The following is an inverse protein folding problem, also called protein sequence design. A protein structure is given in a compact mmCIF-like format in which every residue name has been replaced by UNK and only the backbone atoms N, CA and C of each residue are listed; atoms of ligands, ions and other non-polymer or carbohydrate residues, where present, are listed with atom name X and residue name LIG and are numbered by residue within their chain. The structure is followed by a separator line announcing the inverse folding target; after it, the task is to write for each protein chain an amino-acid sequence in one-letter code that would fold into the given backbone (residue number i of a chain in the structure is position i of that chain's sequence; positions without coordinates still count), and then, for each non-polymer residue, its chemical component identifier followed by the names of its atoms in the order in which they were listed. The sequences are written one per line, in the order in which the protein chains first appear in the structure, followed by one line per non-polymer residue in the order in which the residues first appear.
data_IF_320191965654
#
_entry.id   IF_320191965654
#
_cell.length_a   1.000
_cell.length_b   1.000
_cell.length_c   1.000
_cell.angle_alpha   90.00
_cell.angle_beta   90.00
_cell.angle_gamma   90.00
#
_symmetry.space_group_name_H-M   'P 1'
#
loop_
_entity.id
_entity.type
_entity.pdbx_description
1 polymer ?
#
# COMPACT_ATOMS: atom_id res chain seq x y z
N UNK A 1 -14.29 -11.70 -9.44
CA UNK A 1 -14.51 -13.11 -10.11
C UNK A 1 -13.71 -14.05 -9.66
N UNK A 2 -13.62 -15.02 -9.28
CA UNK A 2 -12.70 -16.49 -9.63
C UNK A 2 -11.97 -16.24 -11.16
N UNK A 3 -10.89 -16.36 -10.77
CA UNK A 3 -9.58 -16.05 -12.30
C UNK A 3 -10.13 -17.73 -12.76
N UNK A 4 -10.36 -18.85 -12.33
CA UNK A 4 -11.28 -19.76 -12.89
C UNK A 4 -12.17 -19.74 -14.27
N UNK A 5 -13.01 -19.11 -13.91
CA UNK A 5 -13.78 -18.50 -15.47
C UNK A 5 -13.12 -17.49 -16.71
N UNK A 6 -12.04 -17.50 -16.35
CA UNK A 6 -11.32 -17.04 -17.84
C UNK A 6 -10.49 -17.73 -18.13
N UNK A 7 -11.63 -19.30 -19.20
CA UNK A 7 -11.42 -20.26 -19.44
C UNK A 7 -11.13 -20.15 -21.09
N UNK A 8 -11.73 -18.79 -21.45
CA UNK A 8 -11.23 -18.22 -23.00
C UNK A 8 -10.76 -17.16 -23.14
N UNK A 9 -9.44 -16.44 -23.21
CA UNK A 9 -8.83 -15.70 -23.35
C UNK A 9 -8.81 -15.92 -25.00
N UNK A 10 -9.63 -14.75 -25.79
CA UNK A 10 -9.02 -14.80 -27.44
C UNK A 10 -8.23 -15.03 -27.57
N UNK A 11 -7.41 -15.72 -28.94
CA UNK A 11 -6.42 -15.10 -29.05
C UNK A 11 -6.03 -13.65 -29.75
N UNK A 12 -5.45 -12.83 -28.67
CA UNK A 12 -5.35 -11.65 -28.80
C UNK A 12 -4.14 -11.52 -29.14
N UNK A 13 -3.12 -11.14 -30.28
CA UNK A 13 -1.85 -10.54 -30.39
C UNK A 13 -1.59 -8.89 -29.81
N UNK A 14 -1.92 -8.79 -28.70
CA UNK A 14 -2.01 -7.57 -28.18
C UNK A 14 -0.46 -7.53 -26.86
N UNK A 15 0.35 -6.44 -27.23
CA UNK A 15 1.25 -6.32 -26.28
C UNK A 15 1.16 -5.32 -25.49
N UNK A 16 -0.04 -4.61 -25.12
CA UNK A 16 -0.52 -3.54 -24.01
C UNK A 16 -1.70 -4.48 -23.32
N UNK A 17 -1.94 -4.78 -22.36
CA UNK A 17 -3.33 -4.84 -21.64
C UNK A 17 -3.19 -4.47 -19.88
N UNK A 18 -4.31 -4.13 -19.64
CA UNK A 18 -4.93 -4.00 -18.09
C UNK A 18 -5.71 -4.50 -17.50
N UNK A 19 -5.54 -5.23 -16.56
CA UNK A 19 -6.48 -6.15 -15.52
C UNK A 19 -6.69 -5.81 -14.33
N UNK A 20 -7.96 -6.45 -13.86
CA UNK A 20 -8.25 -5.78 -12.70
C UNK A 20 -9.38 -7.15 -11.57
N UNK A 21 -8.99 -7.29 -10.62
CA UNK A 21 -9.99 -8.71 -9.79
C UNK A 21 -11.12 -8.30 -9.08
N UNK A 22 -11.19 -6.60 -8.95
CA UNK A 22 -12.11 -5.95 -8.74
C UNK A 22 -13.13 -6.54 -6.67
N UNK A 23 -12.34 -5.80 -5.79
CA UNK A 23 -12.99 -5.01 -4.12
C UNK A 23 -13.85 -4.31 -4.85
N UNK A 24 -15.68 -4.77 -4.10
CA UNK A 24 -16.60 -3.83 -4.75
C UNK A 24 -16.53 -2.78 -3.31
N UNK A 25 -16.19 -1.89 -3.73
CA UNK A 25 -16.30 -0.33 -2.89
C UNK A 25 -17.32 0.20 -2.88
N UNK A 26 -17.73 0.95 -4.48
CA UNK A 26 -19.03 1.37 -4.71
C UNK A 26 -19.50 0.58 -6.03
N UNK A 27 -21.31 0.46 -5.55
CA UNK A 27 -22.03 -0.04 -6.72
C UNK A 27 -21.85 -1.45 -6.45
N UNK A 28 -23.11 -2.11 -6.84
CA UNK A 28 -22.87 -4.17 -6.31
C UNK A 28 -22.28 -4.49 -7.37
N UNK A 29 -22.01 -5.67 -7.19
CA UNK A 29 -21.05 -6.86 -7.95
C UNK A 29 -21.90 -7.12 -8.83
N UNK A 30 -21.23 -6.16 -10.36
CA UNK A 30 -22.34 -6.49 -11.84
C UNK A 30 -21.10 -6.50 -12.76
N UNK A 31 -20.49 -7.14 -13.87
CA UNK A 31 -20.61 -7.12 -15.14
C UNK A 31 -20.34 -5.77 -15.45
N UNK A 32 -21.72 -4.90 -15.38
CA UNK A 32 -21.49 -3.44 -15.61
C UNK A 32 -20.44 -2.62 -14.74
N UNK A 33 -20.46 -3.33 -13.48
CA UNK A 33 -19.59 -2.43 -12.73
C UNK A 33 -18.43 -2.87 -12.43
N UNK A 34 -17.63 -3.69 -13.02
CA UNK A 34 -16.52 -4.75 -13.05
C UNK A 34 -15.75 -3.55 -13.95
N UNK A 35 -14.08 -3.71 -13.38
CA UNK A 35 -13.12 -2.96 -14.27
C UNK A 35 -12.83 -4.07 -15.29
N UNK A 36 -11.84 -3.60 -16.25
CA UNK A 36 -11.80 -2.02 -16.92
C UNK A 36 -13.00 -0.99 -16.92
N UNK A 37 -13.34 0.07 -16.69
CA UNK A 37 -14.33 0.91 -17.09
C UNK A 37 -14.04 1.84 -18.10
N UNK A 38 -14.54 1.78 -19.17
CA UNK A 38 -14.39 2.52 -20.31
C UNK A 38 -15.62 4.03 -20.42
N UNK A 39 -14.77 5.26 -21.00
CA UNK A 39 -14.87 6.15 -21.42
C UNK A 39 -16.06 6.04 -22.46
N UNK A 40 -17.34 6.75 -22.37
CA UNK A 40 -18.05 7.09 -22.79
C UNK A 40 -18.51 6.99 -24.79
N UNK A 41 -17.62 7.21 -25.32
CA UNK A 41 -16.73 7.19 -26.59
C UNK A 41 -15.80 6.15 -26.79
N UNK A 42 -15.50 4.99 -25.62
CA UNK A 42 -14.49 4.07 -25.65
C UNK A 42 -12.84 4.28 -25.88
N UNK A 43 -12.12 5.77 -26.08
CA UNK A 43 -11.00 6.06 -26.03
C UNK A 43 -10.16 5.80 -25.03
N UNK A 44 -11.02 5.50 -23.96
CA UNK A 44 -10.40 5.72 -22.42
C UNK A 44 -10.57 4.28 -22.02
N UNK A 45 -9.46 3.65 -21.11
CA UNK A 45 -10.14 2.38 -20.33
C UNK A 45 -9.17 2.31 -19.20
N UNK A 46 -9.74 2.49 -17.61
CA UNK A 46 -9.05 2.22 -17.02
C UNK A 46 -9.65 1.32 -15.76
N UNK A 47 -8.39 0.56 -15.21
CA UNK A 47 -8.83 0.26 -13.67
C UNK A 47 -8.45 1.00 -12.31
N UNK A 48 -9.20 0.63 -11.29
CA UNK A 48 -9.09 1.89 -10.02
C UNK A 48 -9.11 1.39 -9.03
N UNK A 49 -8.12 1.60 -8.27
CA UNK A 49 -8.05 1.22 -6.86
C UNK A 49 -7.95 2.61 -6.07
N UNK A 50 -9.39 2.65 -5.16
CA UNK A 50 -9.38 3.38 -4.25
C UNK A 50 -10.81 4.24 -3.81
N UNK A 51 -10.96 5.48 -3.97
CA UNK A 51 -11.90 5.96 -3.76
C UNK A 51 -12.05 7.63 -4.40
N UNK A 52 -13.09 7.95 -5.16
CA UNK A 52 -12.96 9.60 -5.89
C UNK A 52 -14.21 9.82 -4.58
N UNK A 53 -13.70 11.06 -3.65
CA UNK A 53 -14.99 11.38 -2.53
C UNK A 53 -15.74 12.44 -3.53
N UNK A 54 -15.64 13.03 -4.10
CA UNK A 54 -15.96 14.26 -5.30
C UNK A 54 -16.64 13.55 -6.53
N UNK A 55 -16.80 12.20 -6.72
CA UNK A 55 -17.37 11.71 -7.69
C UNK A 55 -18.95 12.01 -7.91
N UNK A 56 -19.54 12.21 -6.95
CA UNK A 56 -20.86 12.33 -7.19
C UNK A 56 -20.94 14.36 -8.31
N UNK A 57 -20.42 15.24 -7.82
CA UNK A 57 -20.09 16.32 -8.29
C UNK A 57 -19.58 16.26 -9.72
N UNK A 58 -18.58 15.48 -9.90
CA UNK A 58 -17.71 15.55 -11.22
C UNK A 58 -18.48 14.45 -12.32
N UNK A 59 -19.41 13.62 -11.91
CA UNK A 59 -20.69 13.11 -13.14
C UNK A 59 -21.61 13.60 -12.86
N UNK A 60 -21.91 14.99 -12.17
CA UNK A 60 -23.29 15.82 -12.59
C UNK A 60 -22.37 16.75 -13.51
N UNK A 61 -21.25 17.42 -12.82
CA UNK A 61 -20.78 17.97 -14.25
C UNK A 61 -20.88 17.62 -15.61
N UNK A 62 -19.81 16.37 -15.73
CA UNK A 62 -19.86 15.32 -17.01
C UNK A 62 -21.38 15.29 -17.35
N UNK A 63 -22.89 14.98 -16.54
CA UNK A 63 -23.62 15.06 -17.07
C UNK A 63 -24.25 15.96 -17.81
N UNK A 64 -23.87 17.52 -17.69
CA UNK A 64 -24.11 18.75 -18.09
C UNK A 64 -23.28 18.72 -19.05
N UNK A 65 -22.62 18.30 -19.44
CA UNK A 65 -21.27 18.47 -20.98
C UNK A 65 -21.74 17.39 -21.30
N UNK A 66 -23.18 16.37 -21.19
CA UNK A 66 -23.82 15.51 -22.13
C UNK A 66 -23.60 14.10 -21.89
N UNK A 67 -22.30 13.74 -20.76
CA UNK A 67 -21.83 12.23 -20.62
C UNK A 67 -23.06 11.20 -20.54
N UNK A 68 -23.23 10.62 -20.54
CA UNK A 68 -23.93 9.70 -20.00
C UNK A 68 -23.51 8.29 -19.29
N UNK A 69 -23.91 8.00 -18.33
CA UNK A 69 -23.00 6.61 -17.04
C UNK A 69 -23.86 5.21 -17.51
N UNK A 70 -23.25 4.53 -17.44
CA UNK A 70 -23.91 2.93 -17.52
C UNK A 70 -23.21 2.31 -16.02
N UNK A 71 -22.59 2.46 -15.28
CA UNK A 71 -22.31 2.26 -14.26
C UNK A 71 -22.64 3.00 -12.73
N UNK A 72 -22.35 2.57 -12.11
CA UNK A 72 -22.64 3.36 -10.53
C UNK A 72 -21.06 3.47 -9.81
N UNK A 73 -20.12 3.60 -10.77
CA UNK A 73 -18.58 3.60 -10.24
C UNK A 73 -18.32 4.81 -10.37
N UNK A 74 -17.54 5.24 -9.28
CA UNK A 74 -16.59 6.23 -9.45
C UNK A 74 -15.64 6.24 -10.44
N UNK A 75 -15.11 5.19 -10.86
CA UNK A 75 -14.04 4.49 -11.67
C UNK A 75 -14.37 5.30 -13.12
N UNK A 76 -16.02 5.03 -13.64
CA UNK A 76 -16.43 5.44 -14.62
C UNK A 76 -16.38 6.84 -15.20
N UNK A 77 -16.65 7.56 -13.76
CA UNK A 77 -16.78 9.07 -13.85
C UNK A 77 -15.25 9.65 -14.39
N UNK A 78 -14.03 8.97 -13.35
CA UNK A 78 -12.78 9.02 -13.48
C UNK A 78 -12.44 9.03 -15.08
N UNK A 79 -13.06 8.30 -15.52
CA UNK A 79 -12.45 7.68 -17.07
C UNK A 79 -13.11 9.08 -17.86
N UNK A 80 -14.27 9.07 -17.64
CA UNK A 80 -15.15 10.12 -18.79
C UNK A 80 -14.73 11.22 -18.60
N UNK A 81 -13.70 11.80 -17.12
CA UNK A 81 -13.36 12.92 -16.96
C UNK A 81 -12.36 13.09 -17.84
N UNK A 82 -11.41 11.85 -17.84
CA UNK A 82 -10.07 12.12 -18.69
C UNK A 82 -10.18 12.10 -20.08
N UNK A 83 -11.45 11.56 -20.45
CA UNK A 83 -11.82 11.82 -22.31
C UNK A 83 -12.39 13.37 -22.12
N UNK A 84 -13.18 13.55 -21.22
CA UNK A 84 -13.39 14.96 -21.33
C UNK A 84 -12.48 16.11 -21.56
N UNK A 85 -11.63 16.09 -20.97
CA UNK A 85 -10.33 16.95 -20.60
C UNK A 85 -9.76 16.92 -21.92
N UNK A 86 -9.27 15.54 -22.22
CA UNK A 86 -8.57 15.15 -23.77
C UNK A 86 -9.04 16.07 -24.97
N UNK A 87 -10.10 16.33 -24.50
CA UNK A 87 -11.17 16.60 -26.06
C UNK A 87 -11.02 18.12 -26.09
N UNK A 88 -10.79 18.58 -24.85
CA UNK A 88 -10.67 20.18 -24.77
C UNK A 88 -9.60 20.68 -25.67
N UNK A 89 -8.10 19.90 -25.17
CA UNK A 89 -7.01 20.68 -25.64
C UNK A 89 -6.49 19.86 -26.04
N UNK A 90 -6.34 18.39 -26.50
CA UNK A 90 -5.85 17.54 -27.32
C UNK A 90 -4.50 17.42 -26.46
N UNK A 91 -4.04 17.62 -25.45
CA UNK A 91 -2.90 17.25 -24.50
C UNK A 91 -3.18 15.97 -23.52
N UNK A 92 -2.89 15.24 -23.79
CA UNK A 92 -2.91 13.93 -23.07
C UNK A 92 -2.27 13.90 -21.73
N UNK A 93 -1.07 14.33 -21.61
CA UNK A 93 -0.28 14.90 -20.38
C UNK A 93 -0.72 15.72 -19.69
N UNK A 94 -1.65 17.22 -20.26
CA UNK A 94 -2.41 17.72 -19.69
C UNK A 94 -3.38 17.56 -19.04
N UNK A 95 -4.35 16.47 -19.99
CA UNK A 95 -5.71 15.92 -19.13
C UNK A 95 -5.40 15.10 -18.49
N UNK A 96 -4.20 13.94 -18.02
CA UNK A 96 -3.36 13.14 -16.90
C UNK A 96 -3.56 14.60 -15.54
N UNK A 97 -2.69 15.26 -15.74
CA UNK A 97 -2.46 16.47 -14.87
C UNK A 97 -3.91 17.11 -14.29
N UNK A 98 -4.79 17.47 -14.95
CA UNK A 98 -6.08 17.94 -14.51
C UNK A 98 -6.78 17.29 -13.95
N UNK A 99 -6.77 15.80 -14.28
CA UNK A 99 -7.41 14.77 -13.88
C UNK A 99 -7.21 15.07 -12.52
N UNK A 100 -5.55 14.14 -12.21
CA UNK A 100 -4.60 14.74 -10.95
C UNK A 100 -5.56 15.52 -9.78
N UNK A 101 -5.61 17.06 -10.57
CA UNK A 101 -6.06 18.14 -9.39
C UNK A 101 -7.48 18.03 -9.21
N UNK A 102 -8.37 17.54 -9.82
CA UNK A 102 -10.10 17.76 -10.13
C UNK A 102 -10.13 16.70 -9.11
N UNK A 103 -9.72 14.98 -9.03
CA UNK A 103 -10.17 14.16 -8.48
C UNK A 103 -10.10 14.28 -6.76
N UNK A 104 -10.70 14.13 -5.52
CA UNK A 104 -10.78 14.32 -4.29
C UNK A 104 -10.21 12.62 -3.92
N UNK A 105 -10.01 12.27 -2.57
CA UNK A 105 -9.78 11.33 -2.02
C UNK A 105 -8.50 10.31 -2.49
N UNK A 106 -8.45 9.06 -2.33
CA UNK A 106 -7.32 8.22 -2.72
C UNK A 106 -7.51 7.32 -3.99
N UNK A 107 -6.55 7.62 -5.00
CA UNK A 107 -6.86 6.87 -6.17
C UNK A 107 -5.53 6.20 -6.48
N UNK A 108 -5.78 4.84 -7.28
CA UNK A 108 -4.42 4.63 -7.85
C UNK A 108 -5.17 4.16 -9.11
N UNK A 109 -5.03 4.62 -10.25
CA UNK A 109 -5.57 4.64 -11.40
C UNK A 109 -4.50 4.38 -12.90
N UNK A 110 -4.95 2.85 -13.18
CA UNK A 110 -4.06 2.33 -14.29
C UNK A 110 -4.71 2.77 -16.03
N UNK A 111 -4.47 2.59 -16.68
CA UNK A 111 -5.22 2.99 -18.02
C UNK A 111 -4.67 2.93 -19.73
N UNK A 112 -5.22 3.33 -20.11
CA UNK A 112 -4.77 3.33 -21.44
C UNK A 112 -5.63 3.92 -22.83
N UNK A 113 -5.13 4.66 -23.98
CA UNK A 113 -5.62 5.53 -24.90
C UNK A 113 -5.79 4.82 -25.91
N UNK A 114 -7.00 4.66 -26.73
CA UNK A 114 -6.83 4.27 -28.29
C UNK A 114 -5.82 5.09 -29.07
N UNK A 115 -5.92 6.07 -28.68
CA UNK A 115 -5.35 7.18 -29.72
C UNK A 115 -3.62 6.98 -29.58
N UNK A 116 -3.48 5.81 -28.63
CA UNK A 116 -1.76 5.71 -28.47
C UNK A 116 -2.15 3.96 -27.41
N UNK A 117 -1.91 3.37 -28.48
CA UNK A 117 -2.67 1.82 -28.27
C UNK A 117 -1.14 0.97 -27.70
N UNK A 118 0.36 1.94 -27.59
CA UNK A 118 1.18 1.37 -27.10
C UNK A 118 2.07 1.88 -25.67
N UNK A 119 1.00 2.37 -25.18
CA UNK A 119 1.11 3.08 -23.51
C UNK A 119 0.41 2.91 -22.91
N UNK A 120 0.53 3.04 -21.48
CA UNK A 120 0.17 2.54 -20.47
C UNK A 120 0.11 4.03 -19.80
N UNK A 121 -0.37 4.42 -19.02
CA UNK A 121 -1.01 5.73 -18.24
C UNK A 121 -1.03 5.58 -16.63
N UNK A 122 -0.59 6.15 -15.63
CA UNK A 122 -0.67 5.89 -14.36
C UNK A 122 -1.06 7.27 -13.95
N UNK A 123 -2.31 7.54 -12.90
CA UNK A 123 -2.36 8.39 -11.84
C UNK A 123 -2.44 7.91 -10.61
N UNK A 124 -1.18 8.69 -9.60
CA UNK A 124 -1.54 8.28 -8.09
C UNK A 124 -1.72 9.43 -7.45
N UNK A 125 -2.88 9.14 -6.84
CA UNK A 125 -3.30 10.43 -5.83
C UNK A 125 -3.76 9.51 -4.39
N UNK A 126 -3.49 10.54 -3.19
CA UNK A 126 -3.21 9.83 -1.47
C UNK A 126 -2.59 8.60 -1.58
N UNK A 127 -3.48 7.16 -0.57
CA UNK A 127 -2.81 6.20 -0.12
C UNK A 127 -3.96 5.39 -0.35
N UNK A 128 -4.09 5.32 -1.42
CA UNK A 128 -4.88 3.70 -2.37
C UNK A 128 -4.88 2.81 -2.15
N UNK A 129 -3.59 1.71 -1.72
CA UNK A 129 -2.77 1.02 -1.69
C UNK A 129 -1.72 1.29 -2.53
N UNK A 130 -0.57 0.26 -2.85
CA UNK A 130 0.59 0.11 -3.60
C UNK A 130 0.42 0.21 -4.57
N UNK A 131 1.39 0.92 -5.32
CA UNK A 131 1.12 0.52 -7.44
C UNK A 131 2.57 0.95 -7.64
N UNK A 132 3.27 -0.36 -7.51
CA UNK A 132 4.78 -0.28 -8.76
C UNK A 132 4.44 -0.10 -9.97
N UNK A 133 5.69 0.04 -10.27
CA UNK A 133 6.62 0.22 -11.70
C UNK A 133 7.78 -1.01 -11.94
N UNK A 134 7.74 -1.48 -12.55
CA UNK A 134 8.91 -2.50 -12.79
C UNK A 134 9.42 -2.69 -14.71
N UNK A 135 10.93 -2.67 -14.79
CA UNK A 135 11.31 -3.21 -16.28
C UNK A 135 11.99 -4.57 -16.19
N UNK A 136 11.82 -5.36 -17.23
CA UNK A 136 12.90 -6.56 -17.40
C UNK A 136 12.62 -6.23 -18.76
N UNK A 137 14.26 -6.03 -19.03
CA UNK A 137 14.80 -6.16 -20.93
C UNK A 137 13.14 -4.46 -21.53
N UNK A 138 12.98 -5.38 -22.37
CA UNK A 138 11.92 -4.27 -23.33
C UNK A 138 10.54 -4.09 -21.94
N UNK A 139 10.09 -5.08 -21.51
CA UNK A 139 8.98 -5.48 -20.83
C UNK A 139 8.36 -4.58 -19.79
N UNK A 140 7.50 -4.17 -19.20
CA UNK A 140 7.07 -3.23 -18.17
C UNK A 140 5.80 -3.67 -17.92
N UNK A 141 5.87 -3.68 -16.38
CA UNK A 141 4.90 -4.22 -16.02
C UNK A 141 4.59 -3.02 -14.33
N UNK A 142 3.22 -3.22 -14.38
CA UNK A 142 2.25 -2.37 -13.26
C UNK A 142 1.74 -3.57 -12.37
N UNK A 143 2.03 -3.06 -11.08
CA UNK A 143 1.07 -4.13 -10.31
C UNK A 143 0.27 -3.22 -8.94
N UNK A 144 -0.52 -3.63 -8.07
CA UNK A 144 -0.83 -3.01 -6.77
C UNK A 144 -0.13 -4.19 -6.12
N UNK A 145 0.66 -5.02 -6.33
CA UNK A 145 1.45 -6.00 -5.53
C UNK A 145 2.89 -6.14 -5.77
N UNK A 146 3.65 -5.62 -4.95
CA UNK A 146 5.03 -6.22 -5.73
C UNK A 146 5.48 -7.63 -5.68
N UNK A 147 4.93 -8.57 -5.57
CA UNK A 147 5.32 -9.84 -4.42
C UNK A 147 5.02 -10.19 -6.30
N UNK A 148 3.99 -9.89 -7.21
CA UNK A 148 3.98 -10.53 -8.40
C UNK A 148 4.79 -10.32 -9.20
N UNK A 149 5.88 -9.06 -9.26
CA UNK A 149 7.14 -8.82 -9.79
C UNK A 149 7.97 -10.32 -9.82
N UNK A 150 8.05 -10.71 -8.88
CA UNK A 150 9.12 -11.99 -8.74
C UNK A 150 9.01 -12.83 -9.72
N UNK A 151 10.71 -12.77 -10.20
CA UNK A 151 10.56 -13.73 -11.52
C UNK A 151 10.43 -12.85 -12.82
N UNK A 152 10.13 -11.90 -12.37
CA UNK A 152 9.84 -10.83 -13.77
C UNK A 152 10.66 -9.99 -13.85
N UNK A 153 11.35 -9.29 -12.71
CA UNK A 153 12.21 -8.25 -12.57
C UNK A 153 13.12 -8.44 -10.91
N UNK A 154 13.80 -8.03 -11.00
CA UNK A 154 15.17 -7.65 -10.24
C UNK A 154 14.86 -6.46 -8.98
N UNK A 155 14.16 -5.69 -9.46
CA UNK A 155 13.59 -4.31 -8.61
C UNK A 155 12.63 -3.61 -9.41
N UNK A 156 11.86 -2.45 -8.87
CA UNK A 156 10.97 -1.96 -8.59
C UNK A 156 10.61 -0.49 -7.96
N UNK A 157 9.76 0.58 -8.54
CA UNK A 157 9.87 1.48 -7.95
C UNK A 157 7.92 1.89 -7.34
N UNK A 158 8.07 2.10 -6.61
CA UNK A 158 6.74 2.62 -6.13
C UNK A 158 6.12 4.38 -6.48
N UNK A 159 5.05 4.53 -7.19
CA UNK A 159 3.97 5.27 -6.85
C UNK A 159 3.85 6.01 -5.59
N UNK A 160 4.11 7.43 -5.27
CA UNK A 160 3.72 7.59 -4.56
C UNK A 160 2.60 8.85 -4.59
N UNK A 161 1.80 9.45 -3.62
CA UNK A 161 0.92 10.85 -3.84
C UNK A 161 1.46 11.74 -4.54
N UNK A 162 0.24 12.13 -5.74
CA UNK A 162 0.23 13.02 -6.42
C UNK A 162 1.66 12.98 -7.56
N UNK A 163 1.68 11.65 -8.41
CA UNK A 163 2.71 10.81 -9.06
C UNK A 163 1.26 10.56 -10.39
N UNK A 164 2.52 10.98 -11.63
CA UNK A 164 1.49 10.61 -12.92
C UNK A 164 3.01 9.93 -13.45
N UNK A 165 2.87 8.88 -14.20
CA UNK A 165 3.67 8.14 -15.05
C UNK A 165 2.99 8.02 -16.79
N UNK A 166 3.67 7.73 -17.66
CA UNK A 166 3.63 6.63 -18.96
C UNK A 166 4.33 5.88 -19.46
N UNK A 167 4.39 4.70 -19.58
CA UNK A 167 4.64 3.90 -19.91
C UNK A 167 4.68 3.66 -21.57
N UNK A 168 5.65 3.29 -22.29
CA UNK A 168 5.50 3.26 -23.72
C UNK A 168 6.62 2.20 -23.61
N UNK A 169 7.21 2.17 -25.25
CA UNK A 169 8.04 1.16 -25.48
C UNK A 169 9.39 0.91 -25.32
N UNK A 170 9.45 2.37 -25.03
CA UNK A 170 11.03 2.58 -24.69
C UNK A 170 11.14 3.01 -23.29
N UNK A 171 10.10 3.75 -22.75
CA UNK A 171 10.71 4.05 -21.79
C UNK A 171 9.51 4.38 -20.13
N UNK A 172 10.36 4.32 -19.15
CA UNK A 172 8.88 4.76 -18.13
C UNK A 172 9.39 6.41 -17.56
N UNK A 173 7.97 7.67 -18.38
CA UNK A 173 8.17 8.28 -18.05
C UNK A 173 7.43 9.12 -16.80
N UNK A 174 8.13 9.43 -15.78
CA UNK A 174 7.27 10.24 -14.86
C UNK A 174 7.36 11.65 -15.27
N UNK A 175 6.17 12.21 -15.81
CA UNK A 175 5.16 13.59 -15.87
C UNK A 175 5.38 14.49 -14.76
N UNK A 176 4.44 13.84 -13.51
CA UNK A 176 4.68 14.68 -12.21
C UNK A 176 5.01 14.18 -11.13
N UNK A 177 6.49 14.25 -10.59
CA UNK A 177 6.91 13.67 -9.40
C UNK A 177 7.12 14.73 -8.03
N UNK A 178 6.54 13.79 -6.93
CA UNK A 178 7.05 14.34 -5.75
C UNK A 178 8.62 14.81 -5.68
N UNK A 179 8.84 16.53 -5.56
CA UNK A 179 10.25 16.71 -5.03
C UNK A 179 11.31 15.79 -4.26
N UNK A 180 12.63 15.51 -4.99
CA UNK A 180 13.51 14.80 -3.53
C UNK A 180 13.20 13.14 -3.24
N UNK A 181 12.28 12.38 -4.33
CA UNK A 181 11.86 11.16 -4.19
C UNK A 181 12.06 10.56 -5.33
N UNK A 182 13.32 11.15 -6.11
CA UNK A 182 13.37 10.18 -7.37
C UNK A 182 13.95 9.33 -7.32
N UNK A 183 14.80 8.48 -6.26
CA UNK A 183 15.41 7.45 -6.20
C UNK A 183 14.48 6.30 -5.09
N UNK A 184 13.40 5.66 -5.89
CA UNK A 184 12.70 4.51 -4.87
C UNK A 184 12.62 3.39 -5.33
N UNK A 185 13.82 2.93 -6.21
CA UNK A 185 13.90 1.58 -6.73
C UNK A 185 14.02 0.70 -5.47
N UNK A 186 13.29 -0.38 -5.51
CA UNK A 186 13.46 -1.53 -4.17
C UNK A 186 13.87 -2.89 -4.82
N UNK A 187 15.04 -3.20 -4.63
CA UNK A 187 15.58 -4.56 -4.63
C UNK A 187 14.36 -5.20 -4.44
N UNK A 188 14.05 -6.26 -4.98
CA UNK A 188 12.51 -7.52 -4.75
C UNK A 188 13.86 -8.43 -3.93
N UNK A 189 13.74 -8.39 -3.06
CA UNK A 189 14.39 -10.24 -1.90
C UNK A 189 13.87 -11.40 -2.14
N UNK A 190 14.87 -11.91 -2.68
CA UNK A 190 14.70 -13.37 -2.64
C UNK A 190 14.30 -14.03 -1.14
N UNK A 191 13.05 -13.72 -0.68
CA UNK A 191 12.55 -14.72 0.32
C UNK A 191 12.28 -15.88 0.19
N UNK A 192 12.96 -17.12 -0.03
CA UNK A 192 12.30 -18.13 -0.15
C UNK A 192 11.87 -18.39 1.19
N UNK A 193 10.53 -18.26 1.33
CA UNK A 193 9.63 -18.94 2.34
C UNK A 193 9.86 -20.42 0.96
N UNK A 194 10.04 -21.40 2.10
CA UNK A 194 9.20 -22.67 1.18
C UNK A 194 7.85 -23.33 1.47
N UNK A 195 7.28 -23.07 -0.01
CA UNK A 195 5.93 -23.74 -0.06
C UNK A 195 5.92 -24.46 0.71
N UNK A 196 4.99 -24.42 1.37
CA UNK A 196 4.23 -25.34 3.09
C UNK A 196 3.33 -26.05 1.82
N UNK A 197 3.75 -27.29 2.15
CA UNK A 197 3.32 -28.89 1.51
C UNK A 197 1.87 -28.68 1.41
N UNK A 198 0.70 -29.13 0.68
CA UNK A 198 -1.07 -28.97 0.37
C UNK A 198 -0.92 -30.18 1.17
N UNK A 199 -0.91 -29.97 2.78
CA UNK A 199 -1.13 -30.98 3.80
C UNK A 199 -2.54 -30.51 4.32
N UNK A 200 -2.80 -28.88 4.37
CA UNK A 200 -4.23 -28.61 4.74
C UNK A 200 -5.07 -27.76 3.81
N UNK A 201 -6.15 -28.51 3.84
CA UNK A 201 -7.42 -28.18 2.52
C UNK A 201 -7.43 -26.99 3.02
N UNK A 202 -7.32 -25.54 4.01
CA UNK A 202 -8.12 -24.70 4.05
C UNK A 202 -6.13 -23.22 4.49
N UNK A 203 -6.38 -22.53 3.53
CA UNK A 203 -5.14 -21.89 3.83
C UNK A 203 -4.95 -21.38 5.48
N UNK A 204 -5.96 -21.07 5.82
CA UNK A 204 -5.71 -20.54 7.48
C UNK A 204 -5.55 -21.57 8.39
N UNK A 205 -6.27 -22.87 8.08
CA UNK A 205 -5.43 -24.11 8.82
C UNK A 205 -4.08 -24.00 8.84
N UNK A 206 -4.00 -24.09 7.62
CA UNK A 206 -2.26 -24.35 7.53
C UNK A 206 -1.28 -23.14 8.58
N UNK A 207 -2.08 -21.64 7.87
CA UNK A 207 -1.46 -20.69 8.80
C UNK A 207 -1.42 -20.34 10.22
N UNK A 208 -2.51 -20.95 11.21
CA UNK A 208 -2.40 -21.55 12.23
C UNK A 208 -1.64 -22.51 12.71
N UNK A 209 -1.08 -23.37 11.91
CA UNK A 209 -0.37 -24.59 12.60
C UNK A 209 1.22 -24.19 11.83
N UNK A 210 1.18 -23.41 11.36
CA UNK A 210 2.62 -22.93 11.18
C UNK A 210 3.06 -21.15 12.26
N UNK A 211 2.64 -21.08 13.09
CA UNK A 211 2.94 -20.13 14.11
C UNK A 211 3.77 -20.38 14.84
N UNK A 212 4.03 -21.26 14.86
CA UNK A 212 5.10 -21.97 15.70
C UNK A 212 6.60 -22.04 14.83
N UNK A 213 6.75 -22.09 13.59
CA UNK A 213 8.00 -21.80 12.75
C UNK A 213 7.92 -20.39 12.22
N UNK A 214 6.95 -19.52 12.53
CA UNK A 214 7.25 -17.93 12.15
C UNK A 214 8.13 -18.00 13.48
N UNK A 215 7.42 -17.68 14.77
CA UNK A 215 8.27 -17.87 16.05
C UNK A 215 10.09 -18.19 15.95
N UNK A 216 10.29 -19.49 15.50
CA UNK A 216 10.96 -19.58 15.11
C UNK A 216 12.36 -19.18 14.06
N UNK A 217 11.58 -18.77 12.74
CA UNK A 217 12.05 -17.77 12.16
C UNK A 217 12.36 -16.40 12.78
N UNK A 218 11.48 -15.88 13.36
CA UNK A 218 12.26 -14.58 14.32
C UNK A 218 13.27 -14.25 14.85
N UNK A 219 13.27 -15.79 15.91
CA UNK A 219 14.54 -16.42 16.49
C UNK A 219 15.49 -16.28 16.09
N UNK A 220 15.81 -17.31 15.12
CA UNK A 220 16.61 -17.42 13.78
C UNK A 220 17.10 -16.76 12.92
N UNK A 221 16.15 -15.83 12.38
CA UNK A 221 16.85 -14.86 10.91
C UNK A 221 16.61 -13.50 11.37
N UNK A 222 15.30 -13.35 12.14
CA UNK A 222 14.93 -11.59 11.97
C UNK A 222 15.46 -10.64 13.35
N UNK A 223 15.46 -11.83 14.53
CA UNK A 223 15.77 -10.95 16.23
C UNK A 223 17.26 -10.47 15.49
N UNK A 224 18.21 -10.70 15.13
CA UNK A 224 19.67 -10.12 14.84
C UNK A 224 19.34 -8.88 13.96
N UNK A 225 18.58 -9.14 13.07
CA UNK A 225 18.18 -8.05 11.72
C UNK A 225 17.35 -6.56 12.53
N UNK A 226 16.86 -7.36 13.62
CA UNK A 226 15.63 -6.23 14.00
C UNK A 226 17.07 -5.26 14.92
N UNK A 227 17.85 -6.00 15.77
CA UNK A 227 18.60 -5.64 16.92
C UNK A 227 19.81 -4.16 15.57
N UNK A 228 20.07 -4.84 15.18
CA UNK A 228 21.18 -3.97 14.00
C UNK A 228 20.18 -3.29 13.27
N UNK A 229 19.12 -3.09 13.24
CA UNK A 229 18.37 -1.60 12.15
C UNK A 229 18.25 -1.01 13.86
N UNK A 230 17.77 -1.50 14.52
CA UNK A 230 17.49 -0.37 16.05
C UNK A 230 18.72 0.29 16.19
N UNK A 231 20.04 -0.63 15.96
CA UNK A 231 21.36 -0.01 16.45
C UNK A 231 22.05 1.04 15.20
N UNK A 232 21.56 1.11 13.94
CA UNK A 232 22.14 1.41 13.25
C UNK A 232 21.63 2.39 13.32
N UNK A 233 20.11 2.57 13.66
CA UNK A 233 19.05 3.82 13.42
C UNK A 233 19.61 5.57 14.15
N UNK A 234 19.27 6.50 13.89
CA UNK A 234 19.65 7.95 14.32
C UNK A 234 18.43 8.02 15.25
N UNK A 235 17.56 6.70 15.73
CA UNK A 235 16.64 7.05 16.73
C UNK A 235 16.95 7.31 18.13
N UNK A 236 17.07 8.10 19.08
CA UNK A 236 17.42 8.24 19.82
C UNK A 236 16.43 7.58 21.33
N UNK A 237 15.68 5.95 20.88
CA UNK A 237 14.80 5.78 21.57
C UNK A 237 15.02 5.95 23.15
N UNK A 238 16.07 5.83 23.78
CA UNK A 238 15.97 6.43 25.44
C UNK A 238 15.82 8.03 25.44
N UNK A 239 15.40 8.81 24.72
CA UNK A 239 14.71 10.04 24.95
C UNK A 239 13.16 10.34 24.52
N UNK A 240 12.77 8.74 24.18
CA UNK A 240 11.34 8.93 24.02
C UNK A 240 10.57 8.55 25.33
N UNK A 241 8.97 9.48 25.61
CA UNK A 241 8.19 10.41 26.66
C UNK A 241 7.22 9.13 26.86
N UNK A 242 6.60 9.26 25.30
CA UNK A 242 5.56 8.49 25.23
C UNK A 242 5.27 7.45 24.08
N UNK A 243 4.45 6.26 24.09
CA UNK A 243 4.29 5.40 22.42
C UNK A 243 3.12 5.60 22.54
N UNK A 244 2.50 5.97 20.80
CA UNK A 244 1.34 5.98 20.50
C UNK A 244 1.47 4.71 19.32
N UNK A 245 0.85 3.84 19.65
CA UNK A 245 0.59 2.42 18.93
C UNK A 245 -0.44 3.12 17.84
N UNK A 246 -0.48 2.36 16.46
CA UNK A 246 -1.49 2.76 15.70
C UNK A 246 -2.00 1.42 14.87
N UNK A 247 -2.65 1.40 15.01
CA UNK A 247 -3.04 -0.05 13.49
C UNK A 247 -5.21 -0.24 13.49
N UNK A 248 -5.23 -1.29 12.50
CA UNK A 248 -6.50 -1.32 12.33
C UNK A 248 -6.47 -2.77 12.57
N UNK A 249 -8.00 -3.45 12.73
CA UNK A 249 -8.28 -4.98 13.08
C UNK A 249 -7.19 -5.39 13.84
N UNK A 250 -6.93 -6.62 13.44
CA UNK A 250 -5.92 -7.12 14.15
C UNK A 250 -4.97 -7.35 14.68
N UNK A 251 -4.11 -5.81 13.54
CA UNK A 251 -3.05 -5.13 14.05
C UNK A 251 -3.41 -3.97 15.07
N UNK A 252 -4.38 -3.66 15.55
CA UNK A 252 -4.72 -2.79 16.47
C UNK A 252 -4.73 -3.86 17.68
N UNK A 253 -5.29 -5.35 17.59
CA UNK A 253 -5.27 -5.77 18.38
C UNK A 253 -3.67 -5.97 18.87
N UNK A 254 -3.03 -6.53 18.40
CA UNK A 254 -1.76 -6.91 18.70
C UNK A 254 -0.68 -5.83 19.22
N UNK A 255 -1.62 -4.19 18.77
CA UNK A 255 -0.90 -3.33 19.42
C UNK A 255 -1.56 -3.03 21.06
N UNK A 256 -2.62 -3.82 20.95
CA UNK A 256 -3.03 -3.49 22.31
C UNK A 256 -2.58 -4.42 23.48
N UNK A 257 -1.61 -5.63 22.83
CA UNK A 257 -0.79 -6.35 23.53
C UNK A 257 0.73 -5.64 23.69
N UNK A 258 0.90 -4.65 22.93
CA UNK A 258 2.44 -4.25 22.64
C UNK A 258 2.30 -3.27 23.57
N UNK A 259 0.72 -2.69 24.21
CA UNK A 259 0.83 -1.33 24.91
C UNK A 259 1.44 -1.89 26.66
N UNK A 260 0.98 -3.04 26.57
CA UNK A 260 1.56 -3.62 28.18
C UNK A 260 2.82 -3.89 28.01
N UNK A 261 3.53 -4.33 26.99
CA UNK A 261 5.15 -4.80 27.09
C UNK A 261 5.72 -3.27 27.25
N UNK A 262 5.02 -2.12 26.51
CA UNK A 262 5.89 -0.88 26.90
C UNK A 262 5.84 -0.41 27.80
N UNK A 263 4.78 -0.14 28.75
CA UNK A 263 3.92 -0.07 30.17
C UNK A 263 4.95 -0.67 31.08
N UNK A 264 4.83 -1.78 31.38
CA UNK A 264 5.77 -3.48 32.19
C UNK A 264 7.15 -3.25 31.90
N UNK A 265 7.42 -3.42 30.78
CA UNK A 265 8.94 -3.60 30.73
C UNK A 265 9.71 -2.05 30.55
N UNK A 266 9.41 -1.40 29.47
CA UNK A 266 10.32 -0.22 29.19
C UNK A 266 9.65 1.18 29.97
N UNK A 267 8.75 0.64 30.65
CA UNK A 267 8.02 2.15 31.69
C UNK A 267 7.57 3.12 30.78
N UNK A 268 7.52 3.14 29.80
CA UNK A 268 6.52 4.14 29.41
C UNK A 268 5.79 4.13 29.13
N UNK A 269 4.82 5.28 29.20
CA UNK A 269 3.44 5.76 29.05
C UNK A 269 3.18 5.40 27.37
N UNK A 270 2.01 4.30 27.44
CA UNK A 270 1.62 3.77 26.15
C UNK A 270 0.58 3.78 25.90
N UNK A 271 0.15 3.81 24.89
CA UNK A 271 -1.35 3.85 24.28
C UNK A 271 -1.81 3.35 23.10
N UNK A 272 -2.93 2.46 23.19
CA UNK A 272 -2.83 2.41 21.17
C UNK A 272 -4.53 3.14 20.78
N UNK A 273 -4.45 3.20 19.43
CA UNK A 273 -5.26 4.42 19.06
C UNK A 273 -5.65 3.73 17.37
N UNK A 274 -6.96 3.56 16.79
CA UNK A 274 -7.44 2.80 15.93
C UNK A 274 -7.16 4.09 14.53
N UNK A 275 -6.22 3.27 13.63
CA UNK A 275 -5.73 4.70 12.87
C UNK A 275 -6.42 5.02 12.70
N UNK A 276 -7.55 5.09 11.92
CA UNK A 276 -9.04 6.01 11.33
C UNK A 276 -9.22 6.75 12.21
N UNK A 277 -8.98 6.73 13.65
CA UNK A 277 -9.41 7.82 14.53
C UNK A 277 -8.37 8.86 15.02
N UNK A 278 -6.77 8.46 14.95
CA UNK A 278 -5.83 8.81 15.10
C UNK A 278 -5.74 10.51 15.06
N UNK A 279 -6.16 10.78 13.64
CA UNK A 279 -5.69 12.25 13.25
C UNK A 279 -6.98 13.17 13.95
N UNK A 280 -8.08 12.44 14.34
CA UNK A 280 -9.50 13.54 14.75
C UNK A 280 -9.45 13.21 16.05
N UNK A 281 -8.63 12.09 16.72
CA UNK A 281 -8.23 12.44 18.05
C UNK A 281 -8.27 13.21 19.28
N UNK A 282 -7.59 14.46 18.42
CA UNK A 282 -7.56 15.55 19.27
C UNK A 282 -5.92 15.46 19.68
N UNK A 283 -5.26 14.45 19.60
CA UNK A 283 -4.19 14.33 20.48
C UNK A 283 -2.82 15.52 20.16
N UNK A 284 -2.34 15.99 21.11
CA UNK A 284 -1.03 16.54 21.09
C UNK A 284 -0.12 15.79 20.70
N UNK A 285 0.40 15.88 19.61
CA UNK A 285 1.48 14.91 19.05
C UNK A 285 3.04 16.11 19.32
N UNK A 286 3.76 14.97 19.75
CA UNK A 286 5.23 16.17 20.58
C UNK A 286 6.54 15.09 19.84
N UNK A 287 7.33 16.13 19.46
CA UNK A 287 8.96 15.66 19.14
C UNK A 287 9.73 14.36 19.84
N UNK A 288 9.50 14.32 21.24
CA UNK A 288 9.57 13.24 22.25
C UNK A 288 8.66 11.81 22.18
N UNK A 289 7.31 12.03 21.29
CA UNK A 289 6.67 10.49 20.99
C UNK A 289 7.24 9.63 20.13
N UNK A 290 7.04 8.28 20.40
CA UNK A 290 7.25 7.53 19.56
C UNK A 290 6.25 6.78 18.81
N UNK A 291 5.54 7.10 17.23
CA UNK A 291 4.17 6.63 16.80
C UNK A 291 5.20 5.21 16.26
N UNK A 292 4.18 4.00 16.33
CA UNK A 292 4.41 2.81 15.60
C UNK A 292 3.57 2.11 15.04
N UNK A 293 3.35 2.29 13.90
CA UNK A 293 2.18 1.92 13.10
C UNK A 293 2.31 0.49 12.61
N UNK A 294 1.25 -0.02 12.74
CA UNK A 294 1.27 -1.36 12.73
C UNK A 294 0.34 -2.02 11.45
N UNK A 295 0.72 -2.73 10.01
CA UNK A 295 0.20 -2.75 9.40
C UNK A 295 0.81 -4.53 8.46
N UNK A 296 0.59 -5.40 8.14
CA UNK A 296 1.08 -6.53 7.34
C UNK A 296 1.30 -6.09 6.61
N UNK A 297 0.69 -5.54 5.40
CA UNK A 297 0.81 -5.27 4.14
C UNK A 297 1.52 -3.83 3.76
N UNK A 298 1.50 -3.15 4.91
CA UNK A 298 2.45 -2.12 4.82
C UNK A 298 1.59 -0.72 3.85
N UNK A 299 0.44 -1.63 3.65
CA UNK A 299 -0.82 -0.41 2.82
C UNK A 299 -1.50 0.21 3.17
N UNK A 300 -1.76 -0.09 4.74
CA UNK A 300 -2.90 0.10 5.03
C UNK A 300 -3.05 2.24 5.46
N UNK A 301 -4.12 2.60 4.27
CA UNK A 301 -4.10 3.82 4.07
C UNK A 301 -4.34 4.91 5.36
N UNK A 302 -5.22 3.76 6.62
CA UNK A 302 -5.35 4.79 7.70
C UNK A 302 -4.29 4.56 8.47
N UNK A 303 -3.17 3.64 8.39
CA UNK A 303 -2.19 3.58 9.39
C UNK A 303 -0.93 4.31 8.60
N UNK A 304 -0.78 4.59 7.55
CA UNK A 304 0.16 5.42 6.60
C UNK A 304 -0.76 6.83 7.07
N UNK A 305 -1.73 7.36 6.70
CA UNK A 305 -1.92 8.48 7.02
C UNK A 305 -1.42 9.37 8.80
N UNK A 306 -1.61 8.07 9.68
CA UNK A 306 -1.41 7.98 10.84
C UNK A 306 0.26 8.76 10.98
N UNK A 307 1.39 7.87 10.30
CA UNK A 307 2.43 8.06 10.19
C UNK A 307 3.42 9.12 9.95
N UNK A 308 2.50 9.36 9.02
CA UNK A 308 2.74 10.52 8.05
C UNK A 308 2.10 11.88 9.03
N UNK A 309 1.24 11.92 9.31
CA UNK A 309 0.91 12.88 10.02
C UNK A 309 1.64 12.94 11.66
N UNK A 310 2.34 11.95 12.01
CA UNK A 310 3.31 12.14 13.49
C UNK A 310 4.13 12.55 12.90
N UNK A 311 4.93 12.21 11.87
CA UNK A 311 5.90 12.76 11.03
C UNK A 311 6.63 14.21 10.74
N UNK A 312 4.79 14.63 10.26
CA UNK A 312 4.78 16.56 9.87
C UNK A 312 4.87 17.09 11.45
N UNK A 313 4.58 16.30 12.48
CA UNK A 313 4.54 16.77 14.29
C UNK A 313 6.26 16.43 14.49
N UNK A 314 7.05 15.97 13.76
CA UNK A 314 7.87 16.09 14.26
C UNK A 314 8.41 14.80 15.06
N UNK A 315 7.54 13.50 15.27
CA UNK A 315 7.15 12.47 16.42
C UNK A 315 8.16 11.62 15.53
N UNK A 316 9.17 10.90 16.11
CA UNK A 316 9.29 9.52 16.04
C UNK A 316 8.26 8.25 15.42
N UNK A 317 8.97 7.82 14.22
CA UNK A 317 7.82 7.20 13.83
C UNK A 317 8.80 4.97 13.40
N UNK A 318 8.21 4.60 14.07
CA UNK A 318 8.21 2.90 13.38
C UNK A 318 7.12 2.16 12.89
N UNK A 319 7.47 1.83 11.88
CA UNK A 319 6.67 0.99 11.01
C UNK A 319 6.98 -0.62 11.40
N UNK A 320 5.57 -1.06 11.95
CA UNK A 320 5.97 -2.42 12.11
C UNK A 320 5.54 -3.35 10.93
N UNK A 321 6.05 -3.99 10.50
CA UNK A 321 5.32 -5.09 8.93
C UNK A 321 6.07 -5.59 8.65
N UNK A 322 5.16 -6.83 7.78
CA UNK A 322 5.38 -7.73 6.86
C UNK A 322 6.49 -7.69 5.75
N UNK A 323 5.94 -6.69 4.88
CA UNK A 323 7.20 -6.32 3.43
C UNK A 323 7.79 -5.03 3.77
N UNK A 324 9.33 -5.06 3.88
CA UNK A 324 10.07 -4.09 4.59
C UNK A 324 10.12 -2.82 3.36
N UNK A 325 9.14 -3.20 1.94
CA UNK A 325 9.54 -2.22 1.01
C UNK A 325 8.29 -1.39 0.95
N UNK A 326 7.25 -1.82 1.53
CA UNK A 326 5.76 -1.38 1.74
C UNK A 326 6.51 0.81 1.87
N UNK A 327 4.72 1.30 1.82
CA UNK A 327 4.63 2.59 2.12
C UNK A 327 4.90 2.91 3.28
N UNK A 328 4.38 2.05 4.24
CA UNK A 328 4.61 2.55 5.41
C UNK A 328 5.97 2.17 6.00
N UNK A 329 6.78 1.27 5.30
CA UNK A 329 7.98 1.47 5.79
C UNK A 329 8.86 2.58 5.04
N UNK A 330 8.62 3.25 3.94
CA UNK A 330 9.21 4.32 2.85
C UNK A 330 9.11 5.87 4.20
N UNK A 331 7.90 6.07 5.02
CA UNK A 331 7.81 6.96 5.26
C UNK A 331 8.09 6.88 6.82
N UNK A 332 8.59 5.89 7.14
CA UNK A 332 8.98 5.69 8.49
C UNK A 332 9.88 5.69 9.14
N UNK A 333 10.63 5.97 10.06
CA UNK A 333 12.19 7.20 10.09
C UNK A 333 12.81 5.42 10.71
N UNK A 334 12.45 4.22 10.60
CA UNK A 334 12.86 2.57 11.41
C UNK A 334 11.57 1.86 10.37
N UNK A 335 12.00 0.52 10.47
CA UNK A 335 10.98 -0.53 9.44
C UNK A 335 11.54 -1.35 10.33
N UNK A 336 10.70 -2.21 11.07
CA UNK A 336 10.82 -3.73 11.74
C UNK A 336 9.79 -4.42 10.78
N UNK A 337 10.50 -5.56 10.23
CA UNK A 337 10.19 -6.53 10.04
C UNK A 337 9.30 -7.94 10.67
N UNK A 338 8.19 -8.78 10.65
CA UNK A 338 7.91 -9.39 11.16
C UNK A 338 8.37 -10.91 11.03
N UNK A 339 8.79 -10.81 9.81
CA UNK A 339 9.07 -12.13 9.49
C UNK A 339 8.18 -13.38 9.41
N UNK A 340 6.93 -12.91 9.47
CA UNK A 340 5.72 -14.28 9.27
C UNK A 340 5.15 -14.86 7.92
N UNK A 341 6.20 -14.01 6.87
CA UNK A 341 6.16 -14.68 5.92
C UNK A 341 4.31 -14.45 5.15
N UNK A 342 4.46 -14.36 3.98
CA UNK A 342 3.03 -14.13 3.39
C UNK A 342 1.86 -15.01 4.11
N UNK A 343 0.64 -14.13 4.52
CA UNK A 343 -0.52 -14.40 4.90
C UNK A 343 -1.60 -14.44 4.21
N UNK A 344 -2.31 -15.31 3.67
CA UNK A 344 -3.42 -15.22 2.33
C UNK A 344 -4.97 -15.41 2.93
N UNK A 345 -4.95 -15.81 3.87
CA UNK A 345 -6.15 -15.98 4.80
C UNK A 345 -6.98 -14.57 5.90
N UNK A 346 -8.30 -14.46 5.34
CA UNK A 346 -8.70 -13.25 5.59
C UNK A 346 -8.17 -12.98 7.23
N UNK A 347 -8.19 -13.79 7.88
CA UNK A 347 -8.05 -13.47 9.44
C UNK A 347 -6.63 -13.40 9.59
N UNK A 348 -6.57 -12.85 9.96
CA UNK A 348 -5.04 -12.84 10.83
C UNK A 348 -4.38 -13.83 12.18
N UNK A 349 -3.39 -14.51 11.82
CA UNK A 349 -2.97 -15.64 12.17
C UNK A 349 -1.26 -15.99 12.80
N UNK A 350 -1.14 -16.65 12.21
CA UNK A 350 0.91 -15.99 12.02
C UNK A 350 1.35 -14.56 12.25
N UNK A 351 0.83 -13.66 11.03
CA UNK A 351 0.88 -12.43 11.01
C UNK A 351 0.70 -11.91 12.55
N UNK A 352 -0.39 -12.12 13.24
CA UNK A 352 -0.63 -11.49 13.97
C UNK A 352 -0.06 -12.01 15.54
N UNK A 353 0.38 -13.38 16.07
CA UNK A 353 1.74 -13.53 16.60
C UNK A 353 3.04 -12.99 16.51
N UNK A 354 3.40 -12.69 15.17
CA UNK A 354 5.01 -12.35 14.84
C UNK A 354 4.77 -10.73 15.27
N UNK A 355 3.47 -10.14 15.16
CA UNK A 355 3.64 -9.01 15.46
C UNK A 355 3.47 -8.86 16.78
N UNK A 356 3.09 -9.00 17.58
CA UNK A 356 3.28 -9.39 18.95
C UNK A 356 4.44 -9.86 19.67
N UNK A 357 5.24 -10.43 18.99
CA UNK A 357 6.75 -10.79 19.34
C UNK A 357 7.85 -9.89 18.66
N UNK A 358 7.36 -8.97 17.93
CA UNK A 358 8.40 -8.31 17.44
C UNK A 358 8.12 -6.70 18.50
N UNK A 359 6.96 -6.50 18.72
CA UNK A 359 6.62 -5.47 20.08
C UNK A 359 7.07 -5.96 21.29
N UNK A 360 7.75 -7.09 21.09
CA UNK A 360 8.10 -7.12 22.68
C UNK A 360 9.45 -7.36 22.72
N UNK A 361 10.06 -7.63 21.53
CA UNK A 361 11.75 -7.66 21.32
C UNK A 361 11.81 -6.01 21.14
N UNK A 362 11.39 -4.79 20.77
CA UNK A 362 11.45 -3.63 20.70
C UNK A 362 10.90 -2.75 21.96
N UNK A 363 10.41 -3.49 23.18
CA UNK A 363 9.97 -3.35 24.30
C UNK A 363 11.14 -3.46 24.68
N UNK A 364 11.47 -4.70 24.63
CA UNK A 364 13.35 -5.49 25.64
C UNK A 364 13.94 -4.14 25.20
N UNK A 365 14.35 -4.03 24.18
CA UNK A 365 15.46 -3.21 23.49
C UNK A 365 15.30 -1.60 23.86
N UNK A 366 14.10 -1.10 23.96
CA UNK A 366 14.29 0.07 24.30
C UNK A 366 14.30 0.27 26.09
N UNK A 367 14.06 -0.95 26.75
CA UNK A 367 14.10 -1.14 28.06
C UNK A 367 15.61 -1.20 28.48
N UNK A 368 16.48 -1.71 27.88
CA UNK A 368 17.92 -2.07 27.70
C UNK A 368 18.80 -0.11 27.28
N UNK A 369 18.45 -0.11 26.54
CA UNK A 369 18.56 1.18 26.01
C UNK A 369 18.43 2.64 27.21
N UNK A 370 17.59 2.86 27.78
CA UNK A 370 17.37 3.12 29.25
C UNK A 370 18.18 3.09 30.04
N UNK A 371 18.24 1.98 30.37
CA UNK A 371 18.90 1.62 31.72
C UNK A 371 20.20 1.58 31.10
N UNK A 372 21.22 1.68 30.35
CA UNK A 372 22.52 1.63 29.78
C UNK A 372 22.68 0.14 30.24
N UNK A 373 22.07 -1.07 29.88
CA UNK A 373 22.30 -1.85 29.99
C UNK A 373 22.55 -2.71 28.56
N UNK A 374 23.22 -3.50 28.24
CA UNK A 374 24.20 -4.35 26.85
C UNK A 374 23.72 -5.27 26.23
#
# INVERSE_FOLDING_TARGET
GTIDKIKNIPDIESYVGISHTRWATHGKISTTNAHPQLSQNKKISIVHNGIIENYQELKLFLKNKGYLFNSDTDTEVACNLIEFLLQEDDDFEKALIETLDKIEGSSSIVGININEPTKIFIIKKGNSGGLVVSQSGNEKMISSDPTILKGFADSYRYLVNNEIAILDDNTIQFIQEEPGKENRIVKLENQNFEDINDIYQYKMEEEIHFQPKAIENIRNNYLSLIINKLEDSKLKLNEIKRILIVGMGSSFNAGYIGSYYFENLSKIPSQIINASEFIDSGKIIHASDLVIGITQSGETAETIKALEYAKNKKAKTIAVVEKSSSQASIISDLTINIGSGSEYAVASTKTFTSTTISLYILSKYIYSKKQNID
#
